data_IF_029643616258
#
_entry.id   IF_029643616258
#
_cell.length_a   1.000
_cell.length_b   1.000
_cell.length_c   1.000
_cell.angle_alpha   90.00
_cell.angle_beta   90.00
_cell.angle_gamma   90.00
#
_symmetry.space_group_name_H-M   'P 1'
#
loop_
_entity.id
_entity.type
_entity.pdbx_description
1 polymer ?
#
# COMPACT_ATOMS: atom_id res chain seq x y z
N UNK A 1 8.93 12.29 -6.65
CA UNK A 1 8.01 10.94 -7.84
C UNK A 1 6.81 11.15 -7.22
N UNK A 2 6.55 11.09 -5.73
CA UNK A 2 5.13 11.23 -5.17
C UNK A 2 4.44 12.24 -5.51
N UNK A 3 4.70 13.43 -5.61
CA UNK A 3 3.48 14.38 -5.74
C UNK A 3 2.87 14.52 -7.15
N UNK A 4 3.05 13.61 -8.01
CA UNK A 4 2.50 13.53 -9.02
C UNK A 4 1.74 12.16 -9.45
N UNK A 5 1.68 10.99 -8.54
CA UNK A 5 1.11 9.76 -8.10
C UNK A 5 0.03 10.79 -7.05
N UNK A 6 0.05 11.21 -6.99
CA UNK A 6 -1.02 12.00 -5.86
C UNK A 6 -1.98 13.11 -6.96
N UNK A 7 -1.09 13.70 -7.57
CA UNK A 7 -1.99 14.47 -8.88
C UNK A 7 -2.69 13.80 -9.55
N UNK A 8 -2.59 12.59 -9.74
CA UNK A 8 -3.07 11.56 -10.69
C UNK A 8 -4.67 11.31 -10.01
N UNK A 9 -4.40 11.11 -8.33
CA UNK A 9 -5.31 10.26 -7.52
C UNK A 9 -6.37 11.23 -7.21
N UNK A 10 -5.91 12.34 -7.20
CA UNK A 10 -6.67 14.01 -6.66
C UNK A 10 -7.44 13.79 -8.05
N UNK A 11 -7.10 14.07 -9.18
CA UNK A 11 -7.51 14.26 -11.03
C UNK A 11 -8.63 13.31 -10.98
N UNK A 12 -8.81 11.83 -10.48
CA UNK A 12 -9.63 10.66 -10.92
C UNK A 12 -10.47 11.21 -9.84
N UNK A 13 -11.87 11.61 -10.17
CA UNK A 13 -13.25 11.28 -9.53
C UNK A 13 -13.69 9.32 -9.47
N UNK A 14 -13.32 8.71 -10.17
CA UNK A 14 -12.93 7.17 -9.78
C UNK A 14 -12.19 6.89 -9.01
N UNK A 15 -12.00 7.40 -8.28
CA UNK A 15 -11.29 6.77 -7.09
C UNK A 15 -11.78 7.20 -5.76
N UNK A 16 -12.32 8.33 -5.76
CA UNK A 16 -13.47 8.63 -4.58
C UNK A 16 -14.32 7.33 -4.23
N UNK A 17 -13.85 7.25 -3.04
CA UNK A 17 -14.74 6.11 -2.50
C UNK A 17 -14.36 4.77 -2.95
N UNK A 18 -13.14 4.34 -3.47
CA UNK A 18 -12.93 3.10 -4.07
C UNK A 18 -11.88 2.70 -2.95
N UNK A 19 -11.73 1.47 -2.46
CA UNK A 19 -10.87 1.40 -0.84
C UNK A 19 -9.51 1.39 -1.90
N UNK A 20 -8.48 1.62 -0.85
CA UNK A 20 -6.96 1.40 -1.00
C UNK A 20 -6.31 1.09 -0.01
N UNK A 21 -5.37 0.25 -0.38
CA UNK A 21 -3.83 -0.11 0.79
C UNK A 21 -2.89 0.55 0.39
N UNK A 22 -2.17 1.17 1.10
CA UNK A 22 -0.53 1.39 1.25
C UNK A 22 0.54 0.44 1.68
N UNK A 23 1.04 0.15 0.67
CA UNK A 23 2.54 -0.34 1.16
C UNK A 23 3.68 -0.51 1.68
N UNK A 24 4.19 -0.07 2.20
CA UNK A 24 5.44 0.85 2.68
C UNK A 24 6.13 -0.61 2.55
N UNK A 25 7.93 -0.27 1.73
CA UNK A 25 8.47 -1.06 1.71
C UNK A 25 9.62 -0.90 2.56
N UNK A 26 9.53 -0.03 3.48
CA UNK A 26 11.06 0.52 4.39
C UNK A 26 10.22 0.99 5.62
N UNK A 27 10.76 -0.09 6.57
CA UNK A 27 10.15 0.55 8.32
C UNK A 27 10.56 1.63 8.33
N UNK A 28 12.21 1.88 7.84
CA UNK A 28 12.26 3.90 8.29
C UNK A 28 11.81 4.75 7.62
N UNK A 29 10.63 4.50 6.77
CA UNK A 29 9.64 5.34 6.50
C UNK A 29 8.47 5.48 7.40
N UNK A 30 8.36 5.20 7.95
CA UNK A 30 6.98 5.68 8.67
C UNK A 30 6.61 6.64 9.18
N UNK A 31 7.23 7.49 8.99
CA UNK A 31 6.66 9.47 9.02
C UNK A 31 6.12 9.46 7.43
N UNK A 32 6.70 9.41 6.78
CA UNK A 32 6.34 9.18 5.16
C UNK A 32 5.10 8.30 5.24
N UNK A 33 4.83 7.13 5.36
CA UNK A 33 3.46 6.12 5.73
C UNK A 33 2.45 6.91 6.58
N UNK A 34 2.22 7.47 7.37
CA UNK A 34 1.68 8.42 8.31
C UNK A 34 1.08 9.47 7.80
N UNK A 35 1.63 10.39 7.16
CA UNK A 35 1.31 11.78 6.00
C UNK A 35 0.81 10.87 5.05
N UNK A 36 1.32 9.75 4.24
CA UNK A 36 0.31 9.23 3.10
C UNK A 36 -1.05 9.06 3.82
N UNK A 37 -1.15 8.54 4.88
CA UNK A 37 -2.21 8.01 5.03
C UNK A 37 -3.60 9.05 5.23
N UNK A 38 -3.02 9.71 6.18
CA UNK A 38 -3.81 11.09 6.47
C UNK A 38 -3.87 11.49 5.05
N UNK A 39 -3.13 12.12 3.94
CA UNK A 39 -3.37 12.75 2.76
C UNK A 39 -4.27 12.20 1.95
N UNK A 40 -4.41 10.03 2.22
CA UNK A 40 -5.29 9.64 0.78
C UNK A 40 -6.31 9.95 1.56
N UNK A 41 -6.61 9.70 2.86
CA UNK A 41 -7.57 9.30 3.60
C UNK A 41 -8.31 10.90 3.50
N UNK A 42 -8.26 12.10 3.53
CA UNK A 42 -8.86 13.59 3.08
C UNK A 42 -9.70 13.49 1.70
N UNK A 43 -8.46 12.67 0.89
CA UNK A 43 -8.60 12.59 -0.96
C UNK A 43 -9.64 11.38 -1.09
N UNK A 44 -9.66 10.49 -0.39
CA UNK A 44 -10.44 9.38 -0.90
C UNK A 44 -10.92 8.57 -0.09
N UNK A 45 -10.89 9.07 1.26
CA UNK A 45 -12.16 8.41 2.46
C UNK A 45 -11.95 7.27 2.38
N UNK A 46 -11.21 6.29 1.93
CA UNK A 46 -11.47 4.85 2.62
C UNK A 46 -10.22 4.16 1.94
N UNK A 47 -9.02 3.71 3.25
CA UNK A 47 -8.30 3.33 3.33
C UNK A 47 -8.31 1.79 4.17
N UNK A 48 -8.41 0.79 3.40
CA UNK A 48 -8.10 -0.24 4.15
C UNK A 48 -6.63 -0.75 5.04
N UNK A 49 -6.85 -0.33 6.28
CA UNK A 49 -5.94 -0.47 7.46
C UNK A 49 -5.08 -1.64 7.48
N UNK A 50 -6.66 -2.37 7.48
CA UNK A 50 -6.06 -3.99 7.87
C UNK A 50 -5.11 -4.84 6.81
N UNK A 51 -5.12 -4.37 5.65
CA UNK A 51 -4.56 -4.80 4.82
C UNK A 51 -2.95 -4.08 4.36
N UNK A 52 -2.80 -2.89 4.70
CA UNK A 52 -2.34 -1.66 4.50
C UNK A 52 -0.67 -3.05 5.43
N UNK A 53 0.15 -2.57 5.00
CA UNK A 53 1.34 -3.89 5.47
C UNK A 53 2.81 -3.12 5.03
N UNK A 54 3.93 -3.34 6.10
CA UNK A 54 5.18 -2.72 6.09
C UNK A 54 5.86 -3.90 5.96
N UNK A 55 6.82 -4.25 4.66
CA UNK A 55 7.79 -4.88 4.55
C UNK A 55 8.51 -4.57 4.20
N UNK A 56 9.82 -5.12 5.45
CA UNK A 56 11.37 -4.20 5.32
C UNK A 56 12.50 -5.21 3.92
N UNK A 57 12.54 -4.11 2.81
CA UNK A 57 12.68 -4.47 1.66
C UNK A 57 14.48 -3.88 1.94
N UNK A 58 14.80 -2.91 2.81
CA UNK A 58 16.15 -2.74 3.14
C UNK A 58 17.19 -3.92 2.71
N UNK A 59 18.27 -4.17 2.11
CA UNK A 59 19.23 -4.73 2.10
C UNK A 59 19.09 -5.61 0.96
N UNK A 60 17.67 -6.14 0.44
CA UNK A 60 17.63 -7.00 -0.74
C UNK A 60 17.57 -6.60 -1.75
N UNK A 61 18.35 -6.76 -2.70
CA UNK A 61 18.29 -6.54 -4.32
C UNK A 61 16.68 -6.82 -4.81
N UNK A 62 15.75 -5.75 -5.47
CA UNK A 62 14.26 -6.06 -5.83
C UNK A 62 14.47 -5.95 -7.29
N UNK A 63 15.57 -6.15 -8.01
CA UNK A 63 15.43 -5.76 -9.11
C UNK A 63 16.66 -7.64 -9.33
N UNK A 64 16.49 -8.50 -8.53
CA UNK A 64 17.00 -10.19 -8.62
C UNK A 64 15.68 -10.35 -8.86
N UNK A 65 15.26 -11.52 -9.87
CA UNK A 65 14.18 -12.02 -9.67
C UNK A 65 14.10 -12.80 -8.32
N UNK A 66 15.13 -13.37 -7.46
CA UNK A 66 15.22 -13.68 -6.29
C UNK A 66 14.77 -13.00 -5.13
N UNK A 67 14.44 -11.81 -5.21
CA UNK A 67 13.86 -11.01 -3.99
C UNK A 67 12.10 -11.41 -3.95
N UNK A 68 11.80 -11.81 -5.21
CA UNK A 68 10.43 -12.15 -5.45
C UNK A 68 10.12 -13.65 -5.01
N UNK A 69 11.24 -14.20 -4.82
CA UNK A 69 11.18 -15.65 -4.66
C UNK A 69 10.79 -15.62 -2.64
N UNK A 70 11.49 -14.55 -2.66
CA UNK A 70 11.35 -14.97 -0.64
C UNK A 70 9.87 -15.38 0.09
N UNK A 71 9.68 -16.50 0.36
CA UNK A 71 8.65 -17.02 0.87
C UNK A 71 7.84 -16.09 1.84
N UNK A 72 8.55 -15.34 2.81
CA UNK A 72 8.45 -14.48 4.18
C UNK A 72 7.17 -13.17 3.29
N UNK A 73 8.25 -12.90 2.24
CA UNK A 73 7.68 -11.49 1.83
C UNK A 73 6.28 -11.48 0.73
N UNK A 74 6.87 -13.22 0.14
CA UNK A 74 5.64 -13.43 -1.00
C UNK A 74 3.91 -14.00 0.08
N UNK A 75 4.52 -14.82 1.22
CA UNK A 75 3.40 -15.02 2.27
C UNK A 75 2.79 -13.40 3.28
N UNK A 76 3.51 -12.22 3.24
CA UNK A 76 2.85 -11.20 3.55
C UNK A 76 1.96 -10.69 2.40
N UNK A 77 2.56 -10.38 1.18
CA UNK A 77 1.54 -10.08 0.33
C UNK A 77 0.39 -10.49 0.19
N UNK A 78 0.58 -12.41 0.15
CA UNK A 78 -0.40 -12.92 -0.18
C UNK A 78 -1.52 -12.63 0.89
N UNK A 79 -1.11 -12.53 2.19
CA UNK A 79 -2.19 -12.28 3.23
C UNK A 79 -2.60 -10.87 3.29
N UNK A 80 -2.03 -9.90 3.04
CA UNK A 80 -2.62 -8.30 2.38
C UNK A 80 -3.28 -8.77 1.29
N UNK A 81 -3.21 -9.48 0.57
CA UNK A 81 -3.85 -9.06 -0.39
C UNK A 81 -5.39 -9.82 -0.25
N UNK A 82 -5.23 -10.74 0.75
CA UNK A 82 -6.32 -11.45 1.04
C UNK A 82 -7.44 -11.11 1.86
N UNK A 83 -6.57 -10.31 2.66
CA UNK A 83 -7.33 -9.18 3.76
C UNK A 83 -8.16 -8.08 3.17
N UNK A 84 -7.20 -7.41 1.78
CA UNK A 84 -8.04 -6.67 1.17
C UNK A 84 -9.39 -6.81 0.16
N UNK A 85 -9.21 -8.24 -0.60
CA UNK A 85 -10.34 -9.01 -1.08
C UNK A 85 -11.37 -8.71 0.27
N UNK A 86 -11.22 -9.65 1.07
CA UNK A 86 -12.61 -9.83 2.16
C UNK A 86 -12.88 -8.31 2.58
N UNK A 87 -12.27 -7.38 2.52
CA UNK A 87 -12.85 -5.50 2.95
C UNK A 87 -13.06 -5.50 2.17
N UNK A 88 -13.10 -6.05 0.14
CA UNK A 88 -13.49 -4.94 -0.13
C UNK A 88 -15.07 -5.93 -0.35
N UNK A 89 -15.24 -7.01 -0.53
CA UNK A 89 -16.52 -8.30 -0.46
C UNK A 89 -17.63 -7.98 1.01
N UNK A 90 -16.73 -7.14 2.23
CA UNK A 90 -17.95 -6.34 3.01
C UNK A 90 -18.48 -5.40 2.85
N UNK A 91 -18.20 -4.33 1.96
CA UNK A 91 -18.56 -3.29 1.23
C UNK A 91 -20.11 -3.30 0.64
#
# INVERSE_FOLDING_TARGET
MFKKVLGWLASGSEVFSKPIVLLNTSPRATYVQALLTEIVTIMTGRIVSEASITISLLGRNLDAPETVADPEILAALQAAIATFVKAIQQI
#
